data_IF_024295580868
#
_entry.id   IF_024295580868
#
_cell.length_a   1.000
_cell.length_b   1.000
_cell.length_c   1.000
_cell.angle_alpha   90.00
_cell.angle_beta   90.00
_cell.angle_gamma   90.00
#
_symmetry.space_group_name_H-M   'P 1'
#
loop_
_entity.id
_entity.type
_entity.pdbx_description
1 polymer ?
#
# COMPACT_ATOMS: atom_id res chain seq x y z
N UNK A 1 15.04 -29.86 -3.42
CA UNK A 1 14.98 -29.36 -1.91
C UNK A 1 16.13 -28.10 -1.57
N UNK A 2 15.92 -27.48 -2.41
CA UNK A 2 17.06 -26.18 -1.83
C UNK A 2 16.42 -25.70 -0.50
N UNK A 3 16.64 -25.94 0.47
CA UNK A 3 17.22 -25.70 1.65
C UNK A 3 17.94 -23.94 1.55
N UNK A 4 17.18 -23.12 1.52
CA UNK A 4 17.54 -21.34 1.16
C UNK A 4 17.99 -21.57 2.92
N UNK A 5 19.07 -21.61 3.27
CA UNK A 5 19.62 -20.95 5.31
C UNK A 5 19.08 -19.90 5.31
N UNK A 6 19.19 -19.61 6.90
CA UNK A 6 18.68 -19.12 7.61
C UNK A 6 18.97 -17.09 7.10
N UNK A 7 19.74 -17.15 6.04
CA UNK A 7 20.16 -15.66 5.41
C UNK A 7 20.20 -16.07 3.84
N UNK A 8 19.45 -16.65 2.98
CA UNK A 8 19.76 -17.27 1.88
C UNK A 8 20.05 -15.65 0.90
N UNK A 9 20.84 -15.75 -0.27
CA UNK A 9 21.54 -14.69 -1.10
C UNK A 9 20.25 -13.51 -0.95
N UNK A 10 20.29 -12.39 -0.18
CA UNK A 10 19.82 -11.34 -0.27
C UNK A 10 20.19 -10.80 -1.62
N UNK A 11 19.17 -10.61 -2.82
CA UNK A 11 19.55 -10.45 -3.60
C UNK A 11 20.33 -9.18 -3.86
N UNK A 12 20.99 -8.86 -4.88
CA UNK A 12 21.49 -7.14 -4.87
C UNK A 12 20.20 -6.22 -4.90
N UNK A 13 20.29 -5.12 -4.35
CA UNK A 13 19.22 -3.79 -4.87
C UNK A 13 19.01 -4.24 -6.67
N UNK A 14 17.48 -4.39 -6.71
CA UNK A 14 16.74 -3.80 -8.17
C UNK A 14 16.92 -2.77 -7.96
N UNK A 15 17.75 -1.52 -9.24
CA UNK A 15 17.96 -0.12 -9.35
C UNK A 15 16.69 -0.45 -10.22
N UNK A 16 16.24 1.48 -10.05
CA UNK A 16 15.12 1.48 -11.13
C UNK A 16 15.38 3.19 -11.19
N UNK A 17 15.43 4.16 -12.38
CA UNK A 17 14.94 5.52 -12.55
C UNK A 17 13.44 5.72 -12.67
N UNK A 18 13.08 6.62 -11.75
CA UNK A 18 11.71 6.79 -12.04
C UNK A 18 11.60 8.51 -12.42
N UNK A 19 10.54 8.85 -12.73
CA UNK A 19 10.21 10.27 -12.97
C UNK A 19 8.62 10.92 -12.25
N UNK A 20 9.02 11.88 -11.45
CA UNK A 20 7.84 12.29 -10.55
C UNK A 20 7.24 12.95 -11.54
N UNK A 21 6.46 12.90 -12.63
CA UNK A 21 5.69 13.38 -13.91
C UNK A 21 4.70 14.21 -13.65
N UNK A 22 4.43 15.12 -13.98
CA UNK A 22 3.45 16.20 -13.91
C UNK A 22 1.77 15.80 -14.09
N UNK A 23 2.25 15.02 -15.08
CA UNK A 23 0.99 14.20 -16.12
C UNK A 23 0.55 13.52 -14.78
N UNK A 24 1.23 12.35 -14.05
CA UNK A 24 0.80 11.33 -13.20
C UNK A 24 -0.05 12.28 -12.19
N UNK A 25 1.00 13.30 -11.47
CA UNK A 25 0.05 13.63 -10.15
C UNK A 25 -0.72 14.11 -10.82
N UNK A 26 -0.95 15.09 -11.79
CA UNK A 26 -2.34 15.58 -11.83
C UNK A 26 -3.96 14.47 -11.93
N UNK A 27 -3.34 13.30 -12.90
CA UNK A 27 -4.10 12.25 -12.28
C UNK A 27 -4.46 11.74 -11.15
N UNK A 28 -3.37 11.83 -10.20
CA UNK A 28 -4.26 11.62 -8.99
C UNK A 28 -4.81 12.65 -8.17
N UNK A 29 -4.38 13.77 -8.57
CA UNK A 29 -5.36 15.02 -8.09
C UNK A 29 -6.97 14.77 -8.66
N UNK A 30 -7.22 14.50 -10.27
CA UNK A 30 -8.55 14.35 -10.60
C UNK A 30 -9.29 13.07 -10.10
N UNK A 31 -7.73 11.92 -9.57
CA UNK A 31 -8.59 10.58 -8.91
C UNK A 31 -9.16 11.40 -7.50
N UNK A 32 -8.67 12.01 -6.49
CA UNK A 32 -9.02 12.27 -5.77
C UNK A 32 -10.05 13.83 -5.34
N UNK A 33 -10.42 14.06 -6.60
CA UNK A 33 -11.21 15.26 -7.33
C UNK A 33 -10.72 16.94 -6.00
N UNK A 34 -9.68 16.85 -6.58
CA UNK A 34 -9.11 18.13 -6.53
C UNK A 34 -8.87 18.64 -8.06
N UNK A 35 -8.33 19.81 -7.92
CA UNK A 35 -7.88 20.45 -8.77
C UNK A 35 -6.73 20.18 -9.80
N UNK A 36 -6.80 19.80 -10.66
CA UNK A 36 -4.99 19.43 -11.51
C UNK A 36 -4.51 20.35 -12.14
N UNK A 37 -4.95 21.32 -12.41
CA UNK A 37 -4.66 22.41 -12.84
C UNK A 37 -3.83 23.02 -11.28
N UNK A 38 -3.54 23.05 -10.23
CA UNK A 38 -2.91 23.63 -9.54
C UNK A 38 -1.79 23.42 -9.45
N UNK A 39 -1.41 22.33 -9.83
CA UNK A 39 -0.15 21.30 -9.48
C UNK A 39 0.50 22.29 -10.87
N UNK A 40 1.64 22.31 -10.61
CA UNK A 40 3.34 22.20 -11.75
C UNK A 40 4.60 21.62 -11.13
N UNK A 41 5.50 21.81 -12.45
CA UNK A 41 6.51 21.21 -12.00
C UNK A 41 7.62 22.47 -11.02
N UNK A 42 8.31 21.48 -10.45
CA UNK A 42 8.87 22.21 -9.27
C UNK A 42 8.10 21.85 -7.69
N UNK A 43 6.74 21.71 -7.78
CA UNK A 43 5.88 21.61 -6.50
C UNK A 43 6.38 20.70 -5.93
N UNK A 44 6.15 20.62 -4.67
CA UNK A 44 6.09 19.35 -3.53
C UNK A 44 5.15 18.60 -4.14
N UNK A 45 5.55 17.05 -4.19
CA UNK A 45 4.88 15.70 -4.23
C UNK A 45 4.33 15.91 -2.99
N UNK A 46 3.23 15.62 -2.29
CA UNK A 46 2.43 15.66 -1.20
C UNK A 46 3.06 14.26 -0.52
N UNK A 47 3.29 13.99 0.30
CA UNK A 47 3.39 12.95 1.44
C UNK A 47 2.03 12.01 1.30
N UNK A 48 2.39 10.70 1.11
CA UNK A 48 1.48 9.64 0.84
C UNK A 48 1.15 9.63 -0.49
N UNK A 49 1.88 10.11 -1.53
CA UNK A 49 1.05 10.03 -3.29
C UNK A 49 2.73 9.14 -3.66
N UNK A 50 3.71 8.82 -3.43
CA UNK A 50 4.90 8.85 -3.43
C UNK A 50 4.47 7.19 -3.82
N UNK A 51 3.88 6.43 -4.10
CA UNK A 51 2.88 5.04 -4.54
C UNK A 51 2.90 4.96 -5.81
N UNK A 52 2.70 6.03 -6.50
CA UNK A 52 3.24 6.35 -8.29
C UNK A 52 4.64 6.10 -8.73
N UNK A 53 5.58 5.98 -7.69
CA UNK A 53 7.32 5.69 -7.99
C UNK A 53 7.47 4.18 -7.49
N UNK A 54 6.45 3.61 -7.28
CA UNK A 54 6.96 2.29 -6.43
C UNK A 54 6.78 0.94 -6.85
N UNK A 55 5.99 1.12 -8.27
CA UNK A 55 5.32 0.56 -9.21
C UNK A 55 6.50 -1.04 -9.76
N UNK A 56 5.95 -1.88 -9.87
CA UNK A 56 6.35 -3.14 -10.27
C UNK A 56 6.47 -2.95 -11.92
N UNK A 57 7.54 -3.55 -12.86
CA UNK A 57 7.58 -3.40 -14.18
C UNK A 57 7.80 -4.88 -14.73
N UNK A 58 6.85 -5.48 -14.05
CA UNK A 58 6.85 -7.13 -14.49
C UNK A 58 6.05 -7.23 -15.55
N UNK A 59 6.54 -8.12 -16.61
CA UNK A 59 5.98 -7.74 -17.88
C UNK A 59 4.47 -8.96 -17.91
N UNK A 60 3.96 -8.67 -18.88
CA UNK A 60 2.19 -9.54 -18.67
C UNK A 60 2.95 -11.39 -18.40
N UNK A 61 3.34 -11.96 -19.27
CA UNK A 61 3.82 -13.32 -19.59
C UNK A 61 4.42 -13.42 -17.96
N UNK A 62 5.14 -13.25 -17.39
CA UNK A 62 5.81 -13.09 -15.82
C UNK A 62 4.88 -12.56 -14.48
N UNK A 63 3.95 -12.06 -14.58
CA UNK A 63 2.61 -12.03 -13.77
C UNK A 63 2.13 -13.14 -12.87
N UNK A 64 2.10 -13.09 -11.89
CA UNK A 64 1.55 -14.20 -10.81
C UNK A 64 -0.32 -14.77 -11.43
N UNK A 65 -0.43 -15.75 -11.72
CA UNK A 65 -2.24 -16.22 -11.58
C UNK A 65 -3.28 -14.94 -11.48
N UNK A 66 -3.00 -14.47 -10.00
CA UNK A 66 -3.46 -13.39 -9.26
C UNK A 66 -3.75 -11.76 -10.35
N UNK A 67 -2.27 -11.77 -10.70
CA UNK A 67 -2.25 -10.76 -11.61
C UNK A 67 -1.42 -10.01 -10.99
N UNK A 68 -0.95 -10.20 -9.70
CA UNK A 68 -0.27 -9.34 -8.97
C UNK A 68 0.89 -8.82 -9.58
N UNK A 69 1.95 -7.67 -10.41
CA UNK A 69 2.42 -7.15 -10.82
C UNK A 69 4.14 -7.74 -9.82
N UNK A 70 3.97 -8.02 -8.78
CA UNK A 70 5.35 -8.53 -7.92
C UNK A 70 5.58 -6.80 -7.47
N UNK A 71 6.49 -7.17 -6.44
CA UNK A 71 6.95 -6.26 -5.46
C UNK A 71 8.19 -5.34 -5.59
N UNK A 72 8.83 -5.33 -7.40
CA UNK A 72 9.21 -4.35 -7.42
C UNK A 72 10.87 -5.45 -7.63
N UNK A 73 10.67 -6.47 -6.96
CA UNK A 73 12.24 -6.94 -6.89
C UNK A 73 11.74 -8.44 -7.01
N UNK A 74 12.61 -9.01 -7.39
CA UNK A 74 12.43 -10.84 -7.85
C UNK A 74 12.07 -11.47 -6.58
N UNK A 75 10.87 -12.01 -6.32
CA UNK A 75 10.32 -13.26 -4.91
C UNK A 75 10.82 -14.39 -5.69
N UNK A 76 11.30 -15.31 -5.14
CA UNK A 76 11.61 -16.98 -4.84
C UNK A 76 9.74 -17.60 -5.03
N UNK A 77 9.57 -18.50 -6.09
CA UNK A 77 8.36 -19.03 -5.76
C UNK A 77 8.00 -19.86 -4.56
N UNK A 78 7.09 -19.53 -3.53
CA UNK A 78 6.70 -19.98 -2.26
C UNK A 78 6.25 -20.84 -2.15
N UNK A 79 5.32 -21.01 -3.25
CA UNK A 79 4.12 -22.34 -3.68
C UNK A 79 3.06 -21.72 -2.63
N UNK A 80 3.24 -20.35 -2.30
CA UNK A 80 1.98 -19.49 -1.81
C UNK A 80 1.39 -18.53 -2.88
N UNK A 81 0.03 -19.03 -3.08
CA UNK A 81 -0.44 -18.37 -3.77
C UNK A 81 -1.24 -16.84 -3.75
N UNK A 82 -1.62 -16.73 -2.20
CA UNK A 82 -2.23 -15.44 -1.63
C UNK A 82 -0.88 -14.51 -1.10
N UNK A 83 -1.34 -13.43 -1.41
CA UNK A 83 -0.50 -12.16 -1.01
C UNK A 83 -1.73 -11.26 -0.90
N UNK A 84 -0.91 -10.48 0.46
CA UNK A 84 -1.60 -9.47 1.45
C UNK A 84 -0.62 -8.70 1.65
N UNK A 85 -0.71 -7.48 2.02
CA UNK A 85 -0.11 -5.86 2.32
C UNK A 85 -0.49 -6.09 4.12
N UNK A 86 0.46 -6.92 4.73
CA UNK A 86 0.40 -6.22 5.80
C UNK A 86 0.39 -5.24 6.82
N UNK A 87 1.26 -4.06 6.02
CA UNK A 87 1.56 -3.12 6.36
C UNK A 87 2.63 -2.49 5.94
N UNK A 88 3.14 -1.13 6.04
CA UNK A 88 4.15 -0.37 5.85
C UNK A 88 4.71 0.47 7.06
N UNK A 89 5.80 0.71 6.64
CA UNK A 89 6.83 2.27 7.44
C UNK A 89 7.42 3.12 6.37
N UNK A 90 7.07 4.57 6.16
CA UNK A 90 7.81 5.14 5.35
C UNK A 90 8.60 6.62 6.20
N UNK A 91 9.87 6.41 6.18
CA UNK A 91 10.26 7.98 6.18
C UNK A 91 10.70 8.90 5.45
N UNK A 92 10.66 10.16 5.58
CA UNK A 92 10.86 11.14 4.47
C UNK A 92 11.67 11.60 5.39
N UNK A 93 12.96 11.40 4.81
CA UNK A 93 14.50 12.71 4.93
C UNK A 93 15.00 13.84 3.83
N UNK A 94 13.62 14.00 3.31
CA UNK A 94 13.67 14.78 2.00
C UNK A 94 12.10 14.68 1.20
N UNK A 95 12.21 16.23 0.37
CA UNK A 95 11.24 16.39 -0.16
C UNK A 95 11.49 15.98 -2.28
N UNK A 96 10.15 15.20 -2.72
CA UNK A 96 10.21 14.99 -3.72
C UNK A 96 9.22 16.27 -4.53
N UNK A 97 10.16 16.61 -5.69
CA UNK A 97 9.47 17.79 -6.48
C UNK A 97 9.26 16.98 -7.73
N UNK A 98 8.09 17.75 -8.09
CA UNK A 98 7.27 17.15 -9.40
C UNK A 98 8.62 17.40 -10.53
N UNK A 99 8.50 16.76 -11.40
CA UNK A 99 9.45 16.61 -12.45
C UNK A 99 11.24 16.00 -12.09
N UNK A 100 11.21 15.37 -10.95
CA UNK A 100 12.11 15.32 -10.55
C UNK A 100 12.74 13.83 -10.89
N UNK A 101 13.56 13.40 -11.39
CA UNK A 101 13.98 12.34 -11.76
C UNK A 101 14.54 11.91 -10.51
N UNK A 102 14.34 11.06 -10.11
CA UNK A 102 14.67 9.63 -9.37
C UNK A 102 15.28 8.42 -8.92
N UNK A 103 16.13 7.99 -8.50
CA UNK A 103 16.95 6.76 -8.52
C UNK A 103 16.22 5.90 -7.05
N UNK A 104 15.39 4.72 -7.84
CA UNK A 104 14.85 3.78 -6.50
C UNK A 104 15.95 2.55 -6.22
N UNK A 105 16.19 2.34 -5.31
CA UNK A 105 16.63 0.89 -4.98
C UNK A 105 15.74 0.27 -3.96
N UNK A 106 15.55 -0.93 -5.07
CA UNK A 106 14.18 -1.83 -4.21
C UNK A 106 15.07 -3.30 -3.64
N UNK A 107 15.03 -3.77 -2.65
CA UNK A 107 15.59 -5.05 -1.79
C UNK A 107 14.56 -5.98 -1.17
N UNK A 108 14.74 -7.34 -1.12
CA UNK A 108 14.35 -7.53 0.17
C UNK A 108 15.00 -7.86 1.45
N UNK A 109 14.43 -7.32 2.34
CA UNK A 109 15.37 -7.38 3.99
C UNK A 109 15.11 -8.56 4.33
N UNK A 110 13.78 -8.71 4.57
CA UNK A 110 13.75 -10.15 5.07
C UNK A 110 12.82 -11.46 4.07
N UNK A 111 12.86 -12.42 4.71
CA UNK A 111 11.54 -13.27 3.95
C UNK A 111 11.93 -14.44 5.29
N UNK A 112 10.89 -15.04 5.96
CA UNK A 112 10.31 -15.82 7.20
C UNK A 112 9.57 -16.35 6.74
N UNK A 113 9.73 -17.56 6.45
CA UNK A 113 8.37 -19.30 6.05
C UNK A 113 8.18 -19.30 7.54
N UNK A 114 6.80 -19.78 7.99
CA UNK A 114 6.60 -19.96 9.37
C UNK A 114 5.26 -21.13 8.54
N UNK A 115 5.24 -22.42 9.65
CA UNK A 115 3.93 -23.32 9.63
C UNK A 115 2.97 -23.15 10.52
N UNK A 116 1.93 -23.12 10.31
CA UNK A 116 0.45 -22.66 10.98
C UNK A 116 -0.32 -23.65 11.18
N UNK A 117 -1.33 -23.65 11.86
CA UNK A 117 -2.69 -24.38 11.87
C UNK A 117 -3.74 -24.23 10.76
N UNK A 118 -3.23 -22.98 9.55
CA UNK A 118 -4.20 -22.99 8.60
C UNK A 118 -3.27 -23.23 7.72
N UNK A 119 -1.92 -24.06 7.60
CA UNK A 119 -0.82 -24.16 6.75
C UNK A 119 0.04 -23.23 6.21
N UNK A 120 0.80 -23.52 5.72
CA UNK A 120 2.14 -22.98 5.41
C UNK A 120 2.14 -21.81 5.52
N UNK A 121 2.97 -20.72 5.60
CA UNK A 121 2.87 -18.94 5.19
C UNK A 121 4.03 -18.57 5.05
N UNK A 122 4.55 -17.60 4.84
CA UNK A 122 5.50 -16.51 4.75
C UNK A 122 5.34 -15.08 4.85
N UNK A 123 6.59 -14.63 5.45
CA UNK A 123 6.56 -13.65 5.59
C UNK A 123 7.44 -12.43 4.98
N UNK A 124 7.11 -11.17 4.37
CA UNK A 124 8.21 -10.85 3.38
C UNK A 124 8.47 -9.60 3.49
N UNK A 125 9.67 -8.29 3.75
CA UNK A 125 9.84 -7.40 4.13
C UNK A 125 10.34 -6.43 2.95
N UNK A 126 10.11 -6.28 2.23
CA UNK A 126 10.89 -5.26 1.15
C UNK A 126 10.72 -3.69 1.50
N UNK A 127 12.01 -3.30 1.03
CA UNK A 127 12.72 -1.57 1.28
C UNK A 127 12.84 -1.02 -0.53
N UNK A 128 12.15 0.00 -0.16
CA UNK A 128 12.38 1.04 -1.57
C UNK A 128 12.77 2.40 -0.97
N UNK A 129 14.52 2.77 -1.58
CA UNK A 129 14.86 3.45 -1.01
C UNK A 129 14.84 4.36 -2.10
N UNK A 130 14.00 5.83 -2.61
CA UNK A 130 14.10 6.74 -3.42
C UNK A 130 15.57 7.66 -3.19
N UNK A 131 16.21 8.06 -3.81
CA UNK A 131 17.21 8.87 -3.75
C UNK A 131 17.08 9.85 -4.83
N UNK A 132 17.19 11.22 -4.78
CA UNK A 132 17.37 12.22 -5.61
C UNK A 132 18.52 11.79 -6.72
N UNK A 133 18.57 12.44 -8.00
CA UNK A 133 19.44 12.19 -8.92
C UNK A 133 20.94 12.33 -8.59
N UNK A 134 21.72 13.12 -7.82
CA UNK A 134 22.52 13.61 -7.42
C UNK A 134 22.95 13.39 -5.86
N UNK A 135 21.94 12.97 -5.21
CA UNK A 135 21.79 12.52 -3.91
C UNK A 135 22.55 11.01 -3.66
N UNK A 136 23.20 11.18 -2.28
CA UNK A 136 23.66 9.86 -1.79
C UNK A 136 22.85 9.61 -0.84
N UNK A 137 22.32 10.21 -0.30
CA UNK A 137 21.26 9.78 0.96
C UNK A 137 19.49 9.65 0.43
N UNK A 138 18.94 8.71 0.54
CA UNK A 138 17.56 8.68 -0.12
C UNK A 138 17.12 9.80 0.62
N UNK A 139 15.81 10.54 -0.09
CA UNK A 139 14.79 11.47 -0.04
C UNK A 139 13.64 10.48 1.02
N UNK A 140 13.33 9.33 0.66
CA UNK A 140 12.39 8.80 0.98
C UNK A 140 12.86 7.20 0.95
N UNK A 141 12.81 6.35 2.62
CA UNK A 141 12.72 5.21 2.58
C UNK A 141 10.92 4.74 2.96
N UNK A 142 10.89 3.78 1.99
CA UNK A 142 9.30 2.84 2.28
C UNK A 142 9.39 1.37 2.78
N UNK A 143 9.08 0.59 3.48
CA UNK A 143 9.40 -0.62 4.09
C UNK A 143 8.00 -0.99 3.61
N UNK A 144 7.63 -2.05 2.93
CA UNK A 144 6.39 -2.55 3.31
C UNK A 144 6.56 -4.14 3.44
N UNK A 145 5.64 -4.71 4.25
CA UNK A 145 5.57 -6.11 5.32
C UNK A 145 4.11 -6.72 4.39
N UNK A 146 4.79 -7.82 3.39
CA UNK A 146 3.64 -8.68 3.10
C UNK A 146 3.83 -10.12 3.64
N UNK A 147 2.57 -10.68 3.50
CA UNK A 147 2.10 -11.81 4.00
C UNK A 147 1.79 -12.78 2.92
N UNK A 148 2.09 -13.90 2.15
CA UNK A 148 2.12 -14.49 1.62
C UNK A 148 1.50 -15.96 2.08
N UNK A 149 -0.01 -16.64 1.76
CA UNK A 149 -0.52 -17.70 2.20
C UNK A 149 -0.74 -18.84 1.63
N UNK A 150 -0.81 -19.82 2.14
CA UNK A 150 -1.41 -21.38 1.44
C UNK A 150 -2.67 -20.73 0.55
N UNK A 151 -3.29 -21.71 0.08
CA UNK A 151 -4.40 -21.52 -0.79
C UNK A 151 -5.87 -21.74 0.47
N UNK A 152 -6.84 -21.11 0.24
CA UNK A 152 -7.85 -20.62 1.36
C UNK A 152 -8.13 -21.91 2.20
N UNK A 153 -8.38 -21.80 3.64
CA UNK A 153 -9.01 -22.80 4.06
C UNK A 153 -10.41 -22.79 3.84
N UNK A 154 -11.20 -23.50 3.90
CA UNK A 154 -12.53 -24.05 2.93
C UNK A 154 -13.90 -23.30 3.95
N UNK A 155 -13.50 -22.57 5.35
CA UNK A 155 -14.21 -21.65 6.44
C UNK A 155 -13.33 -21.00 7.20
N UNK A 156 -13.33 -19.54 7.13
CA UNK A 156 -12.52 -18.39 7.96
C UNK A 156 -14.13 -17.63 8.58
N UNK A 157 -14.74 -17.95 9.70
CA UNK A 157 -15.27 -17.21 10.49
C UNK A 157 -14.49 -16.06 10.91
N UNK A 158 -14.65 -14.84 10.03
CA UNK A 158 -14.14 -13.91 10.09
C UNK A 158 -15.21 -13.02 11.74
N UNK A 159 -14.39 -13.52 12.64
CA UNK A 159 -14.42 -13.10 14.19
C UNK A 159 -13.61 -11.77 14.22
N UNK A 160 -14.18 -10.72 13.23
CA UNK A 160 -13.93 -9.54 14.17
C UNK A 160 -14.94 -8.53 14.79
N UNK A 161 -14.24 -8.40 16.16
CA UNK A 161 -15.50 -7.66 16.97
C UNK A 161 -15.73 -6.16 16.67
N UNK A 162 -16.84 -5.78 16.46
CA UNK A 162 -17.31 -4.16 16.08
C UNK A 162 -16.51 -3.08 16.84
N UNK A 163 -15.76 -2.38 16.97
CA UNK A 163 -15.00 -1.57 17.64
C UNK A 163 -16.09 -0.53 17.29
N UNK A 164 -16.31 0.11 18.78
CA UNK A 164 -16.82 1.35 18.91
C UNK A 164 -16.06 2.60 18.17
N UNK A 165 -16.16 2.93 17.47
CA UNK A 165 -15.25 4.53 16.84
C UNK A 165 -15.37 5.00 17.60
N UNK A 166 -14.25 6.13 18.01
CA UNK A 166 -13.54 6.88 19.35
C UNK A 166 -14.14 8.34 18.60
N UNK A 167 -14.25 9.06 19.72
CA UNK A 167 -14.43 10.44 19.21
C UNK A 167 -13.42 10.89 18.79
N UNK A 168 -13.63 12.20 18.04
CA UNK A 168 -12.49 12.42 17.08
C UNK A 168 -12.74 12.91 15.99
N UNK A 169 -12.34 13.31 15.18
CA UNK A 169 -12.56 13.76 13.43
C UNK A 169 -12.62 12.48 12.74
N UNK A 170 -14.05 13.07 11.94
CA UNK A 170 -14.43 11.80 10.72
C UNK A 170 -14.79 12.23 9.84
N UNK A 171 -14.56 11.36 8.95
CA UNK A 171 -15.05 11.64 7.35
C UNK A 171 -15.32 10.34 6.73
N UNK A 172 -16.46 10.17 6.59
CA UNK A 172 -17.41 9.08 5.57
C UNK A 172 -17.19 8.98 4.40
N UNK A 173 -16.76 8.04 3.27
CA UNK A 173 -16.29 8.17 2.19
C UNK A 173 -17.10 6.86 1.58
N UNK A 174 -17.23 6.28 0.27
CA UNK A 174 -17.11 5.15 -0.63
C UNK A 174 -16.25 5.16 -1.73
N UNK A 175 -15.25 4.15 -1.43
CA UNK A 175 -14.58 3.79 -2.98
C UNK A 175 -15.26 2.88 -3.96
N UNK A 176 -15.29 3.80 -4.78
CA UNK A 176 -16.34 2.75 -6.04
C UNK A 176 -14.78 2.14 -6.78
N UNK A 177 -15.88 1.40 -7.78
CA UNK A 177 -14.93 0.53 -9.10
C UNK A 177 -13.98 1.65 -9.77
N UNK A 178 -14.46 2.93 -9.94
CA UNK A 178 -14.05 3.65 -10.72
C UNK A 178 -12.55 4.18 -10.03
N UNK A 179 -12.64 4.34 -8.85
CA UNK A 179 -11.77 4.62 -7.80
C UNK A 179 -10.76 3.68 -7.82
N UNK A 180 -11.16 2.10 -7.53
CA UNK A 180 -10.49 0.75 -6.95
C UNK A 180 -9.44 1.04 -8.30
N UNK A 181 -10.18 1.21 -9.79
CA UNK A 181 -9.22 1.05 -10.90
C UNK A 181 -8.08 2.11 -11.18
N UNK A 182 -8.64 3.86 -11.14
CA UNK A 182 -7.77 4.39 -11.21
C UNK A 182 -6.47 4.76 -10.31
N UNK A 183 -6.65 3.94 -8.96
CA UNK A 183 -5.75 3.76 -8.68
C UNK A 183 -4.56 2.75 -8.54
N UNK A 184 -5.33 1.62 -8.77
CA UNK A 184 -4.66 0.59 -9.02
C UNK A 184 -3.85 0.93 -10.72
N UNK A 185 -4.41 1.54 -11.67
CA UNK A 185 -3.72 2.07 -12.91
C UNK A 185 -2.73 2.80 -12.32
N UNK A 186 -2.46 3.67 -11.72
CA UNK A 186 -1.60 5.23 -11.10
C UNK A 186 0.17 4.10 -10.58
N UNK A 187 -0.64 2.85 -9.72
CA UNK A 187 0.58 2.33 -9.23
C UNK A 187 0.83 0.85 -10.21
N UNK A 188 0.34 1.35 -11.04
CA UNK A 188 0.62 -0.21 -12.24
C UNK A 188 0.31 -1.70 -11.39
N UNK A 189 -0.93 -1.62 -10.85
CA UNK A 189 -1.55 -2.86 -9.74
C UNK A 189 -2.22 -3.36 -10.43
N UNK A 190 -1.90 -4.52 -10.66
CA UNK A 190 -3.02 -5.44 -11.71
C UNK A 190 -3.56 -6.60 -10.99
N UNK A 191 -3.62 -6.46 -9.89
CA UNK A 191 -4.26 -7.25 -9.03
C UNK A 191 -5.62 -7.46 -9.14
N UNK A 192 -6.09 -8.77 -9.49
CA UNK A 192 -7.46 -8.82 -9.64
C UNK A 192 -8.45 -8.91 -8.58
N UNK A 193 -8.31 -8.95 -7.50
CA UNK A 193 -8.54 -8.99 -6.10
C UNK A 193 -9.28 -7.44 -6.01
N UNK A 194 -8.97 -6.14 -6.95
CA UNK A 194 -9.38 -4.86 -7.05
C UNK A 194 -10.31 -4.66 -8.47
N UNK A 195 -9.67 -5.78 -8.82
CA UNK A 195 -10.41 -5.54 -10.36
C UNK A 195 -11.37 -6.35 -11.23
N UNK A 196 -11.42 -7.55 -10.73
CA UNK A 196 -12.50 -8.59 -11.35
C UNK A 196 -12.74 -9.03 -10.02
N UNK A 197 -14.66 -9.14 -9.90
CA UNK A 197 -15.20 -9.46 -8.69
C UNK A 197 -15.33 -10.58 -8.95
N UNK A 198 -15.55 -11.37 -9.70
CA UNK A 198 -15.41 -12.92 -9.98
C UNK A 198 -14.24 -13.46 -9.14
N UNK A 199 -13.14 -12.89 -9.58
CA UNK A 199 -11.89 -13.56 -8.81
C UNK A 199 -12.05 -13.39 -7.09
N UNK A 200 -12.04 -12.09 -7.32
CA UNK A 200 -12.27 -11.67 -5.79
C UNK A 200 -13.18 -12.75 -4.81
N UNK A 201 -14.68 -13.15 -5.56
CA UNK A 201 -16.07 -13.74 -4.62
C UNK A 201 -15.36 -15.41 -4.68
N UNK A 202 -15.33 -16.20 -6.01
CA UNK A 202 -14.74 -17.02 -6.43
C UNK A 202 -13.55 -17.69 -5.55
N UNK A 203 -12.34 -17.28 -6.59
CA UNK A 203 -11.45 -17.93 -6.31
C UNK A 203 -10.63 -17.21 -4.68
N UNK A 204 -11.39 -15.77 -4.41
CA UNK A 204 -10.21 -15.71 -2.64
C UNK A 204 -11.58 -15.15 -2.02
N UNK A 205 -12.59 -15.59 -2.35
CA UNK A 205 -13.94 -15.90 -1.46
C UNK A 205 -13.72 -14.38 -0.36
N UNK A 206 -13.71 -13.44 -1.49
CA UNK A 206 -14.00 -11.94 -0.27
C UNK A 206 -15.54 -11.92 -0.90
N UNK A 207 -16.40 -10.90 -0.17
CA UNK A 207 -17.59 -10.59 -0.10
C UNK A 207 -17.88 -9.59 -1.82
N UNK A 208 -16.96 -8.90 -1.74
CA UNK A 208 -16.51 -7.90 -2.99
C UNK A 208 -15.22 -7.24 -3.65
N UNK A 209 -15.05 -6.79 -4.58
CA UNK A 209 -13.73 -6.06 -5.16
C UNK A 209 -13.27 -5.37 -3.65
N UNK A 210 -11.60 -6.23 -2.93
CA UNK A 210 -10.90 -5.34 -2.31
C UNK A 210 -10.46 -4.21 -2.80
N UNK A 211 -10.90 -2.88 -1.39
CA UNK A 211 -10.07 -1.76 -1.77
C UNK A 211 -8.44 -2.18 -1.63
N UNK A 212 -7.83 -1.24 -2.53
CA UNK A 212 -6.66 -1.39 -2.25
C UNK A 212 -5.79 -1.08 -0.78
N UNK A 213 -4.84 -2.28 -0.13
CA UNK A 213 -4.16 -1.12 1.05
C UNK A 213 -3.42 0.42 1.08
N UNK A 214 -2.96 0.86 -0.31
CA UNK A 214 -2.03 1.66 -0.39
C UNK A 214 -3.03 2.81 -0.55
N UNK A 215 -4.27 2.67 -1.50
CA UNK A 215 -5.77 3.43 -1.37
C UNK A 215 -5.73 4.20 0.00
N UNK A 216 -6.34 2.71 0.55
CA UNK A 216 -6.99 3.19 2.25
C UNK A 216 -5.73 3.94 3.07
N UNK A 217 -4.63 4.08 2.66
CA UNK A 217 -3.62 4.30 3.41
C UNK A 217 -3.42 6.12 2.74
N UNK A 218 -3.75 6.43 1.82
CA UNK A 218 -3.93 7.47 0.61
C UNK A 218 -4.79 8.28 1.13
N UNK A 219 -5.96 7.84 1.22
CA UNK A 219 -7.01 8.50 1.60
C UNK A 219 -7.18 8.67 3.21
N UNK A 220 -6.34 8.32 4.02
CA UNK A 220 -6.23 8.43 5.24
C UNK A 220 -5.26 9.49 5.42
N UNK A 221 -3.79 9.90 4.54
CA UNK A 221 -2.89 10.68 4.51
C UNK A 221 -3.61 12.00 4.20
N UNK A 222 -4.54 11.80 2.92
CA UNK A 222 -5.31 13.03 2.64
C UNK A 222 -6.10 13.30 3.45
N UNK A 223 -7.07 12.51 4.26
CA UNK A 223 -7.49 12.79 5.29
C UNK A 223 -6.91 14.21 6.11
N UNK A 224 -5.99 13.75 6.70
CA UNK A 224 -4.61 14.14 7.47
C UNK A 224 -4.25 15.56 6.91
N UNK A 225 -3.67 15.67 5.59
CA UNK A 225 -3.62 16.92 5.13
C UNK A 225 -4.82 17.99 4.61
N UNK A 226 -5.72 17.30 4.59
CA UNK A 226 -6.63 18.21 3.83
C UNK A 226 -7.47 19.07 4.92
N UNK A 227 -7.94 18.09 6.47
CA UNK A 227 -9.25 17.96 6.83
C UNK A 227 -8.49 18.28 8.27
N UNK A 228 -7.40 17.84 8.85
CA UNK A 228 -6.71 18.04 10.06
C UNK A 228 -5.82 19.33 10.01
N UNK A 229 -5.29 19.80 8.82
CA UNK A 229 -4.18 20.40 8.50
C UNK A 229 -2.88 19.77 9.55
N UNK A 230 -2.41 18.37 9.53
CA UNK A 230 -1.89 17.62 9.93
C UNK A 230 -0.25 17.74 9.14
N UNK A 231 0.75 17.38 9.64
CA UNK A 231 2.22 17.01 8.59
C UNK A 231 2.96 16.00 9.14
N UNK A 232 3.76 14.82 8.96
CA UNK A 232 4.33 14.38 9.14
C UNK A 232 5.46 14.12 8.64
N UNK A 233 6.75 13.17 8.98
CA UNK A 233 7.99 13.24 8.54
C UNK A 233 7.90 11.61 8.58
N UNK A 234 7.30 11.15 9.41
CA UNK A 234 6.97 9.35 8.93
C UNK A 234 5.58 8.59 9.53
N UNK A 235 5.45 7.88 9.43
CA UNK A 235 4.12 7.14 8.94
C UNK A 235 4.38 5.39 9.06
N UNK A 236 3.69 4.52 9.83
CA UNK A 236 3.48 3.04 10.58
C UNK A 236 1.72 2.92 9.88
N UNK A 237 1.91 2.54 9.30
CA UNK A 237 0.37 1.60 8.53
C UNK A 237 0.44 -0.18 8.97
N UNK A 238 -0.66 -0.27 9.37
CA UNK A 238 -0.85 -2.17 9.96
C UNK A 238 -2.11 -2.21 8.69
N UNK A 239 -2.42 -2.74 8.16
CA UNK A 239 -3.66 -3.53 7.54
C UNK A 239 -4.28 -4.76 8.33
N UNK A 240 -5.43 -4.41 8.98
CA UNK A 240 -5.59 -5.38 10.24
C UNK A 240 -6.88 -6.31 9.14
N UNK A 241 -8.20 -5.56 8.32
CA UNK A 241 -9.14 -6.37 8.06
C UNK A 241 -9.01 -5.62 5.76
N UNK A 242 -9.93 -6.25 5.73
CA UNK A 242 -10.10 -5.87 4.46
C UNK A 242 -11.52 -4.53 4.41
N UNK A 243 -11.26 -3.90 3.10
CA UNK A 243 -12.40 -3.05 2.78
C UNK A 243 -12.76 -3.39 1.84
N UNK A 244 -14.08 -2.80 1.39
CA UNK A 244 -14.62 -3.19 0.12
C UNK A 244 -15.63 -2.28 -0.87
N UNK A 245 -15.30 -2.44 -1.96
CA UNK A 245 -15.88 -1.59 -3.02
C UNK A 245 -17.19 -1.22 -2.90
N UNK A 246 -17.93 -0.03 -2.69
CA UNK A 246 -19.19 0.29 -2.71
C UNK A 246 -19.53 0.38 -1.74
N UNK A 247 -19.30 -0.21 -0.25
CA UNK A 247 -19.57 0.26 1.03
C UNK A 247 -18.98 1.11 1.88
N UNK A 248 -19.33 2.23 2.59
CA UNK A 248 -18.76 3.14 3.73
C UNK A 248 -17.66 3.06 4.61
N UNK A 249 -16.83 3.47 4.12
CA UNK A 249 -15.42 3.57 5.09
C UNK A 249 -15.42 5.16 5.87
N UNK A 250 -15.44 4.95 6.86
CA UNK A 250 -14.94 5.91 8.01
C UNK A 250 -13.17 5.84 8.26
N UNK A 251 -13.37 7.05 8.04
CA UNK A 251 -11.70 7.74 8.27
C UNK A 251 -11.67 8.65 9.57
N UNK A 252 -11.18 8.15 10.56
CA UNK A 252 -10.98 8.78 11.79
C UNK A 252 -9.55 9.53 12.00
N UNK A 253 -9.56 10.51 12.88
CA UNK A 253 -8.34 10.74 12.99
C UNK A 253 -8.16 11.89 14.35
N UNK A 254 -6.83 11.58 14.96
CA UNK A 254 -6.90 12.40 16.30
C UNK A 254 -4.85 12.50 16.59
N UNK A 255 -5.10 13.81 16.85
CA UNK A 255 -3.47 14.34 17.73
C UNK A 255 -2.99 13.34 19.13
N UNK A 256 -2.42 12.93 19.27
CA UNK A 256 -2.16 12.48 20.46
C UNK A 256 -0.50 12.95 20.53
N UNK A 257 0.02 13.42 21.71
CA UNK A 257 1.20 13.88 22.01
C UNK A 257 2.20 14.82 20.57
N UNK A 258 2.83 13.55 19.83
CA UNK A 258 3.92 14.20 18.90
C UNK A 258 3.43 13.38 17.67
N UNK A 259 1.75 12.56 17.48
CA UNK A 259 2.05 11.89 16.51
C UNK A 259 0.50 11.97 15.90
N UNK A 260 -0.40 12.06 15.27
CA UNK A 260 -1.52 11.48 14.22
C UNK A 260 -1.58 10.05 14.43
N UNK A 261 -3.09 9.50 14.96
CA UNK A 261 -3.24 8.24 14.70
C UNK A 261 -4.62 8.37 14.04
N UNK A 262 -4.72 7.73 12.84
CA UNK A 262 -4.89 8.06 11.74
C UNK A 262 -5.84 6.31 11.32
N UNK A 263 -7.48 6.13 11.51
CA UNK A 263 -7.77 5.36 11.19
C UNK A 263 -8.93 5.08 10.54
N UNK A 264 -9.32 3.65 9.88
CA UNK A 264 -10.29 3.63 8.82
C UNK A 264 -11.01 2.78 9.39
N UNK A 265 -11.95 2.26 9.32
CA UNK A 265 -13.34 1.72 9.99
C UNK A 265 -14.36 1.06 8.30
N UNK A 266 -14.64 -0.36 8.34
CA UNK A 266 -15.81 -0.51 7.58
C UNK A 266 -16.84 0.03 7.97
N UNK A 267 -17.94 -0.62 6.84
CA UNK A 267 -19.23 -0.50 7.49
C UNK A 267 -19.86 -1.26 8.45
N UNK A 268 -19.41 -1.82 9.34
CA UNK A 268 -19.96 -2.61 10.72
C UNK A 268 -18.39 -2.38 12.09
N UNK A 269 -18.13 -0.83 11.36
CA UNK A 269 -17.39 -0.22 12.72
C UNK A 269 -15.84 -1.50 12.71
N UNK A 270 -15.20 -1.78 11.86
CA UNK A 270 -14.74 -3.25 12.11
C UNK A 270 -13.27 -2.07 11.65
N UNK A 271 -11.99 -1.93 12.86
CA UNK A 271 -10.78 -1.30 12.03
C UNK A 271 -9.96 -2.30 11.54
N UNK A 272 -10.10 -1.70 10.01
CA UNK A 272 -9.24 -2.01 8.84
C UNK A 272 -8.51 -1.07 8.49
N UNK A 273 -7.78 -0.36 9.22
CA UNK A 273 -6.60 0.40 9.01
C UNK A 273 -5.87 1.37 10.42
N UNK A 274 -4.62 1.15 10.58
CA UNK A 274 -4.45 1.77 12.12
C UNK A 274 -3.22 1.96 11.54
N UNK A 275 -3.20 3.61 11.58
CA UNK A 275 -1.92 4.39 11.16
C UNK A 275 -1.75 5.16 12.12
N UNK A 276 -0.04 5.56 12.42
CA UNK A 276 0.69 6.03 13.33
C UNK A 276 1.70 6.93 12.38
N UNK A 277 1.37 8.55 12.41
CA UNK A 277 2.35 10.06 11.43
C UNK A 277 2.81 10.17 12.59
N UNK A 278 3.84 10.68 12.28
CA UNK A 278 4.88 11.49 13.58
C UNK A 278 5.50 12.80 12.57
N UNK A 279 5.87 13.71 13.08
CA UNK A 279 6.35 15.00 12.73
C UNK A 279 8.20 14.54 12.65
#
# INVERSE_FOLDING_TARGET
MNDLGPNGDLQHPVVRQETCSLATVRRIAAMLNQDPDKWSEGDLLPRGWQFILLGADTKRSELREDGFPGLGVPLPDLGLPRLMLGGRTVHYDGDIHIGAVLRRESQIQKLTRKETANGPMAFVTVTHALHAARGQDPVLVETQNYILLSARPASRKTTSSAAVMPPGATKRIVSDETLLFQYSALGFNSHKIHLNRNFAREVEGFPDLVVNGGLATLLLTEFLRLELKGAFTSLAAKHLAPLFCGRPISLWGERQDDAWLLRAFDDNAVLAVDIEARS
#
